data_IF_546003421620
#
_entry.id   IF_546003421620
#
_cell.length_a   1.000
_cell.length_b   1.000
_cell.length_c   1.000
_cell.angle_alpha   90.00
_cell.angle_beta   90.00
_cell.angle_gamma   90.00
#
_symmetry.space_group_name_H-M   'P 1'
#
loop_
_entity.id
_entity.type
_entity.pdbx_description
1 polymer ?
#
# COMPACT_ATOMS: atom_id res chain seq x y z
N UNK A 1 12.12 -5.82 -4.76
CA UNK A 1 10.91 -6.26 -3.80
C UNK A 1 10.23 -4.70 -3.85
N UNK A 2 9.30 -4.80 -4.70
CA UNK A 2 8.43 -3.84 -4.21
C UNK A 2 7.52 -3.65 -3.16
N UNK A 3 7.18 -2.37 -2.56
CA UNK A 3 6.22 -2.15 -1.12
C UNK A 3 5.24 -2.78 -1.28
N UNK A 4 4.74 -3.62 0.00
CA UNK A 4 3.44 -4.87 -0.16
C UNK A 4 3.35 -4.41 1.64
N UNK A 5 2.26 -4.21 1.80
CA UNK A 5 1.79 -3.77 3.06
C UNK A 5 0.54 -4.65 3.03
N UNK A 6 0.21 -4.95 5.04
CA UNK A 6 -0.85 -6.23 5.34
C UNK A 6 -1.33 -7.37 5.00
N UNK A 7 0.07 -7.98 4.23
CA UNK A 7 0.31 -9.18 3.98
C UNK A 7 -0.49 -9.29 2.24
N UNK A 8 -0.60 -8.66 1.45
CA UNK A 8 -0.79 -8.26 0.06
C UNK A 8 -1.80 -7.17 0.11
N UNK A 9 -2.61 -6.92 1.45
CA UNK A 9 -3.73 -5.99 0.66
C UNK A 9 -3.55 -4.43 0.17
N UNK A 10 -1.76 -4.20 0.34
CA UNK A 10 -1.56 -2.93 -0.61
C UNK A 10 -0.32 -3.27 -0.89
N UNK A 11 -0.24 -3.32 -2.52
CA UNK A 11 0.87 -3.71 -3.36
C UNK A 11 1.32 -2.63 -4.49
N UNK A 12 2.57 -2.31 -4.89
CA UNK A 12 2.70 -1.52 -6.22
C UNK A 12 3.09 -2.40 -6.89
N UNK A 13 3.45 -2.60 -7.94
CA UNK A 13 3.58 -3.22 -8.87
C UNK A 13 5.15 -2.51 -9.72
N UNK A 14 5.36 -1.75 -8.81
CA UNK A 14 7.19 -0.62 -8.92
C UNK A 14 6.33 0.08 -9.99
N UNK A 15 5.46 0.60 -10.65
CA UNK A 15 5.34 1.70 -11.18
C UNK A 15 4.51 2.76 -10.77
N UNK A 16 3.54 3.83 -11.36
CA UNK A 16 2.16 4.33 -10.57
C UNK A 16 1.01 3.52 -10.30
N UNK A 17 1.32 2.27 -10.46
CA UNK A 17 0.05 1.44 -10.35
C UNK A 17 0.25 0.14 -8.70
N UNK A 18 -1.28 0.66 -8.14
CA UNK A 18 -0.97 0.27 -7.19
C UNK A 18 -2.46 -0.32 -6.85
N UNK A 19 -2.52 -1.57 -5.96
CA UNK A 19 -3.38 -2.87 -6.20
C UNK A 19 -3.89 -2.65 -3.99
N UNK A 20 -5.21 -2.39 -4.12
CA UNK A 20 -5.55 -2.61 -2.33
C UNK A 20 -7.02 -3.83 -2.44
N UNK A 21 -6.67 -4.89 -1.44
CA UNK A 21 -7.51 -5.48 -1.34
C UNK A 21 -7.53 -5.07 0.27
N UNK A 22 -8.63 -5.32 0.67
CA UNK A 22 -9.77 -5.67 2.23
C UNK A 22 -9.53 -6.75 2.58
N UNK A 23 -7.78 -7.77 2.50
CA UNK A 23 -8.22 -9.05 3.04
C UNK A 23 -7.76 -9.35 4.83
N UNK A 24 -6.85 -8.54 4.93
CA UNK A 24 -6.40 -8.73 6.73
C UNK A 24 -6.46 -8.04 7.73
N UNK A 25 -6.85 -6.73 6.85
CA UNK A 25 -6.75 -5.58 8.18
C UNK A 25 -7.95 -5.99 8.70
N UNK A 26 -8.44 -5.16 10.04
CA UNK A 26 -9.65 -5.32 10.34
C UNK A 26 -10.52 -3.89 10.12
N UNK A 27 -9.90 -2.65 10.04
CA UNK A 27 -10.04 -1.25 9.12
C UNK A 27 -9.13 -1.19 7.64
N UNK A 28 -10.00 -0.88 6.75
CA UNK A 28 -9.30 -0.90 5.51
C UNK A 28 -8.31 -0.01 5.35
N UNK A 29 -7.20 -0.06 4.99
CA UNK A 29 -5.97 0.75 4.39
C UNK A 29 -6.51 2.15 3.85
N UNK A 30 -7.62 1.45 2.75
CA UNK A 30 -8.95 2.59 1.50
C UNK A 30 -10.12 2.06 1.70
N UNK A 31 -10.55 2.96 1.46
CA UNK A 31 -12.49 2.99 1.66
C UNK A 31 -12.47 2.10 0.40
N UNK A 32 -11.83 1.74 -0.86
CA UNK A 32 -12.18 1.18 -2.03
C UNK A 32 -10.59 0.74 -2.26
N UNK A 33 -11.33 -1.03 -2.85
CA UNK A 33 -10.82 -1.93 -3.41
C UNK A 33 -10.14 -1.59 -5.06
N UNK A 34 -9.54 -2.19 -5.51
CA UNK A 34 -8.75 -2.68 -6.62
C UNK A 34 -8.08 -1.77 -7.12
N UNK A 35 -7.21 -1.78 -8.58
CA UNK A 35 -6.44 -0.73 -8.93
C UNK A 35 -6.23 0.68 -8.98
N UNK A 36 -5.51 1.24 -8.91
CA UNK A 36 -5.40 3.20 -8.69
C UNK A 36 -3.93 3.31 -9.16
N UNK A 37 -4.10 5.09 -9.70
CA UNK A 37 -2.55 5.06 -9.67
C UNK A 37 -2.19 6.23 -8.53
N UNK A 38 -1.00 6.59 -8.26
CA UNK A 38 -0.55 7.06 -7.73
C UNK A 38 0.66 7.96 -8.21
N UNK A 39 0.58 9.30 -7.92
CA UNK A 39 1.74 10.24 -8.25
C UNK A 39 2.39 9.95 -7.74
N UNK A 40 2.29 10.38 -6.71
CA UNK A 40 4.03 10.70 -5.85
C UNK A 40 3.51 10.00 -4.16
N UNK A 41 4.47 9.66 -3.39
CA UNK A 41 3.96 8.74 -2.54
C UNK A 41 5.41 9.05 -1.20
N UNK A 42 5.07 9.33 -0.04
CA UNK A 42 6.48 10.07 1.08
C UNK A 42 6.75 8.76 2.03
N UNK A 43 7.80 8.18 2.10
CA UNK A 43 8.25 7.20 3.09
C UNK A 43 8.91 7.94 4.81
N UNK A 44 8.48 7.25 5.53
CA UNK A 44 8.82 8.11 6.94
C UNK A 44 9.49 6.80 7.82
N UNK A 45 10.81 6.81 7.70
CA UNK A 45 11.70 6.31 8.62
C UNK A 45 11.90 6.47 10.37
N UNK A 46 11.44 5.71 11.17
CA UNK A 46 11.38 6.25 12.82
C UNK A 46 12.36 5.57 13.29
N UNK A 47 13.60 6.20 13.44
CA UNK A 47 14.93 5.51 13.99
C UNK A 47 14.73 5.87 15.81
N UNK A 48 14.87 5.05 16.58
CA UNK A 48 15.38 4.90 17.79
C UNK A 48 16.50 5.84 18.13
N UNK A 49 16.90 6.37 18.82
CA UNK A 49 18.61 7.18 19.71
C UNK A 49 18.74 6.15 19.88
#
# INVERSE_FOLDING_TARGET
TFPSFGEYDLKSDGCKKWYCEKLRYHCPIRKTDGWFLVDDYEVFKIVKK
#
